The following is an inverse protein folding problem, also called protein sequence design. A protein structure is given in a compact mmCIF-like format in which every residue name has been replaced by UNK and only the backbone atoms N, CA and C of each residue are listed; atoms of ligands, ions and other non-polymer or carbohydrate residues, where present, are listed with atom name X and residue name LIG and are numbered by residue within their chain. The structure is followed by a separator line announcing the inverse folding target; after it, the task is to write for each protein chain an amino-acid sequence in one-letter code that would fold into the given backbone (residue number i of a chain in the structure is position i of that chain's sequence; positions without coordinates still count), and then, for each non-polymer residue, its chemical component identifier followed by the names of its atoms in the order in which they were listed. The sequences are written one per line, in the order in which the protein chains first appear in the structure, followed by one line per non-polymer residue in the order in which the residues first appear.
data_IF_009346252936
#
_entry.id   IF_009346252936
#
_cell.length_a   1.000
_cell.length_b   1.000
_cell.length_c   1.000
_cell.angle_alpha   90.00
_cell.angle_beta   90.00
_cell.angle_gamma   90.00
#
_symmetry.space_group_name_H-M   'P 1'
#
loop_
_entity.id
_entity.type
_entity.pdbx_description
1 polymer ?
#
# COMPACT_ATOMS: atom_id res chain seq x y z
N UNK A 1 1.20 -10.14 -4.42
CA UNK A 1 0.35 -8.42 -4.28
C UNK A 1 1.27 -7.74 -4.69
N UNK A 2 1.15 -6.65 -5.45
CA UNK A 2 1.91 -5.51 -6.27
C UNK A 2 1.53 -4.20 -5.56
N UNK A 3 2.43 -3.70 -5.01
CA UNK A 3 2.31 -2.12 -4.93
C UNK A 3 3.08 -1.04 -6.13
N UNK A 4 2.29 -0.54 -6.73
CA UNK A 4 2.28 0.63 -7.77
C UNK A 4 2.70 1.74 -6.65
N UNK A 5 4.18 2.11 -7.10
CA UNK A 5 4.31 3.38 -6.14
C UNK A 5 4.34 4.93 -6.73
N UNK A 6 4.19 5.53 -6.27
CA UNK A 6 4.26 7.03 -7.16
C UNK A 6 5.66 7.47 -6.91
N UNK A 7 6.26 7.70 -8.02
CA UNK A 7 8.02 7.95 -8.27
C UNK A 7 7.92 8.63 -6.98
N UNK A 8 7.49 9.64 -6.25
CA UNK A 8 7.96 9.72 -4.68
C UNK A 8 7.73 9.23 -3.47
N UNK A 9 7.19 8.34 -3.14
CA UNK A 9 7.12 7.66 -2.10
C UNK A 9 8.12 6.45 -2.73
N UNK A 10 8.62 6.05 -4.17
CA UNK A 10 9.87 5.23 -4.28
C UNK A 10 11.26 5.73 -3.58
N UNK A 11 11.56 6.91 -4.21
CA UNK A 11 12.33 7.62 -3.59
C UNK A 11 12.90 7.46 -2.10
N UNK A 12 11.36 8.27 -1.05
CA UNK A 12 11.11 8.11 0.17
C UNK A 12 11.90 6.87 0.28
N UNK A 13 11.50 5.39 0.35
CA UNK A 13 11.43 4.34 0.55
C UNK A 13 12.73 3.43 0.09
N UNK A 14 13.53 4.07 -1.04
CA UNK A 14 14.86 3.74 -1.34
C UNK A 14 14.19 2.56 -2.42
N UNK A 15 13.29 2.17 -2.91
CA UNK A 15 12.51 1.23 -3.58
C UNK A 15 13.31 0.96 -5.03
N UNK A 16 13.96 1.98 -5.47
CA UNK A 16 15.22 1.41 -6.37
C UNK A 16 13.93 2.08 -8.00
N UNK A 17 14.97 1.30 -9.17
CA UNK A 17 13.92 1.88 -9.87
C UNK A 17 12.52 1.55 -10.30
N UNK A 18 11.43 1.99 -10.81
CA UNK A 18 10.25 1.43 -10.85
C UNK A 18 10.43 0.90 -12.12
N UNK A 19 9.34 -0.35 -12.62
CA UNK A 19 9.34 -1.51 -13.81
C UNK A 19 7.97 -1.40 -13.77
N UNK A 20 7.91 -0.91 -15.29
CA UNK A 20 6.32 -0.89 -15.65
C UNK A 20 5.74 -2.22 -15.32
N UNK A 21 4.85 -2.97 -15.03
CA UNK A 21 4.20 -4.59 -15.05
C UNK A 21 2.97 -4.51 -15.46
N UNK A 22 2.49 -5.01 -15.91
CA UNK A 22 1.00 -5.60 -16.51
C UNK A 22 -0.10 -5.15 -14.99
N UNK A 23 -0.97 -5.18 -15.25
CA UNK A 23 -1.97 -5.51 -13.98
C UNK A 23 -1.82 -7.02 -13.91
N UNK A 24 -2.48 -7.07 -12.14
CA UNK A 24 -2.15 -8.24 -11.41
C UNK A 24 -3.73 -9.08 -11.94
N UNK A 25 -3.35 -10.49 -12.57
CA UNK A 25 -4.54 -10.82 -12.75
C UNK A 25 -5.47 -11.17 -11.71
N UNK A 26 -5.77 -11.28 -10.51
CA UNK A 26 -6.53 -10.74 -9.06
C UNK A 26 -6.17 -9.50 -9.09
N UNK A 27 -7.30 -8.82 -9.25
CA UNK A 27 -7.48 -7.53 -9.10
C UNK A 27 -7.44 -7.03 -7.52
N UNK A 28 -7.65 -7.58 -6.68
CA UNK A 28 -7.48 -7.81 -5.32
C UNK A 28 -6.09 -7.56 -4.65
N UNK A 29 -5.19 -8.26 -5.53
CA UNK A 29 -3.58 -7.71 -4.97
C UNK A 29 -3.06 -6.96 -5.39
N UNK A 30 -3.59 -5.87 -6.47
CA UNK A 30 -2.90 -5.26 -7.42
C UNK A 30 -3.52 -3.29 -6.84
N UNK A 31 -2.57 -2.77 -6.24
CA UNK A 31 -2.56 -1.49 -5.41
C UNK A 31 -1.22 -0.63 -5.57
N UNK A 32 -2.05 0.39 -5.61
CA UNK A 32 -1.45 2.07 -6.05
C UNK A 32 -1.38 2.65 -4.94
N UNK A 33 -0.01 3.35 -4.44
CA UNK A 33 0.73 3.68 -3.32
C UNK A 33 1.32 5.08 -3.21
N UNK A 34 0.76 6.29 -2.80
CA UNK A 34 0.58 7.63 -2.87
C UNK A 34 1.63 8.19 -1.26
N UNK A 35 2.44 9.13 -1.59
CA UNK A 35 3.21 9.94 -0.33
C UNK A 35 2.37 11.76 -0.37
N UNK A 36 1.89 11.67 0.75
CA UNK A 36 1.14 13.42 0.95
C UNK A 36 1.22 13.56 2.14
N UNK A 37 1.12 15.07 1.98
CA UNK A 37 1.68 15.78 3.26
C UNK A 37 0.59 16.49 3.66
N UNK A 38 -0.14 16.57 5.43
CA UNK A 38 -0.67 17.46 5.84
C UNK A 38 -0.23 18.18 6.82
N UNK A 39 -0.03 19.27 7.30
CA UNK A 39 0.27 19.60 8.27
C UNK A 39 1.44 19.17 9.17
N UNK A 40 2.27 19.78 7.77
CA UNK A 40 3.64 19.13 8.20
C UNK A 40 4.13 17.19 8.27
N UNK A 41 2.84 16.66 8.49
CA UNK A 41 2.50 15.32 8.84
C UNK A 41 2.85 14.65 7.47
N UNK A 42 4.29 13.43 7.14
CA UNK A 42 3.74 12.82 6.23
C UNK A 42 3.10 11.52 6.21
N UNK A 43 1.89 11.00 5.31
CA UNK A 43 0.73 9.90 5.09
C UNK A 43 1.05 9.32 3.76
N UNK A 44 1.20 8.12 3.91
CA UNK A 44 0.84 7.25 3.01
C UNK A 44 -0.30 6.75 2.61
N UNK A 45 -1.73 7.25 1.53
CA UNK A 45 -2.25 6.40 1.09
C UNK A 45 -2.18 5.11 -0.11
N UNK A 46 -2.52 4.07 0.52
CA UNK A 46 -2.58 2.80 -0.43
C UNK A 46 -4.04 2.66 -0.90
N UNK A 47 -4.57 2.00 -2.17
CA UNK A 47 -5.71 2.22 -2.57
C UNK A 47 -5.71 0.71 -3.53
N UNK A 48 -6.67 -0.03 -3.81
CA UNK A 48 -6.83 -0.97 -4.51
C UNK A 48 -6.97 -0.27 -5.77
N UNK A 49 -6.39 -0.83 -6.88
CA UNK A 49 -6.44 -0.39 -8.08
C UNK A 49 -8.35 -0.38 -9.16
N UNK A 50 -8.64 -1.68 -8.78
CA UNK A 50 -9.24 -2.32 -9.07
C UNK A 50 -10.91 -1.17 -8.42
N UNK A 51 -10.90 -1.63 -7.23
CA UNK A 51 -12.16 -1.31 -6.11
C UNK A 51 -12.15 0.25 -5.49
N UNK A 52 -11.18 0.57 -5.71
CA UNK A 52 -10.64 1.98 -5.32
C UNK A 52 -10.64 2.05 -3.48
N UNK A 53 -10.53 0.97 -3.11
CA UNK A 53 -10.57 0.71 -1.69
C UNK A 53 -9.57 1.22 -0.89
N UNK A 54 -9.38 1.97 -0.07
CA UNK A 54 -8.13 2.77 0.24
C UNK A 54 -8.15 2.78 2.16
N UNK A 55 -6.82 2.28 2.06
CA UNK A 55 -5.79 2.56 3.48
C UNK A 55 -5.33 3.66 3.74
N UNK A 56 -5.08 4.60 5.04
CA UNK A 56 -3.92 5.66 4.78
C UNK A 56 -3.54 5.23 6.27
N UNK A 57 -1.96 5.52 6.07
CA UNK A 57 -1.23 5.16 7.54
C UNK A 57 0.16 6.44 7.21
N UNK A 58 0.27 6.33 8.83
CA UNK A 58 1.28 7.30 8.86
C UNK A 58 2.75 7.37 7.85
N UNK A 59 4.02 8.32 7.78
CA UNK A 59 4.52 7.93 6.71
C UNK A 59 5.82 8.44 7.08
N UNK A 60 5.88 9.33 8.22
CA UNK A 60 7.44 10.08 8.83
C UNK A 60 8.66 8.67 8.66
N UNK A 61 7.78 7.42 9.92
CA UNK A 61 8.96 6.83 9.86
C UNK A 61 8.89 6.11 9.05
N UNK A 62 8.67 5.74 7.54
CA UNK A 62 8.84 4.77 6.62
C UNK A 62 9.69 5.37 5.34
N UNK A 63 10.94 4.67 5.76
CA UNK A 63 12.20 5.23 5.01
C UNK A 63 12.97 4.05 4.08
N UNK A 64 12.45 2.43 4.57
CA UNK A 64 12.63 1.51 3.50
C UNK A 64 11.82 0.84 3.20
N UNK A 65 11.67 0.20 2.10
CA UNK A 65 10.54 -0.96 1.33
C UNK A 65 10.39 -1.82 2.53
N UNK A 66 11.11 -2.34 2.94
CA UNK A 66 10.96 -3.78 4.30
C UNK A 66 10.10 -2.89 5.14
N UNK A 67 10.21 -1.78 5.56
CA UNK A 67 9.10 -0.80 6.97
C UNK A 67 8.10 -0.66 5.96
N UNK A 68 7.98 0.03 4.59
CA UNK A 68 6.75 -0.14 3.55
C UNK A 68 5.65 -1.07 3.90
N UNK A 69 6.24 -2.41 3.64
CA UNK A 69 6.00 -3.56 3.13
C UNK A 69 5.25 -3.44 4.30
N UNK A 70 5.67 -3.77 5.81
CA UNK A 70 5.75 -4.43 6.78
C UNK A 70 4.15 -3.52 7.47
N UNK A 71 4.51 -2.45 7.06
CA UNK A 71 3.30 -1.65 7.98
C UNK A 71 1.85 -1.82 6.86
N UNK A 72 2.34 -1.85 5.31
CA UNK A 72 0.94 -1.18 4.35
C UNK A 72 0.29 -3.03 4.73
N UNK A 73 1.12 -4.26 5.20
CA UNK A 73 0.33 -4.91 5.09
C UNK A 73 -0.35 -5.22 6.77
N UNK A 74 -0.36 -4.49 7.81
CA UNK A 74 -1.01 -4.26 8.84
C UNK A 74 -1.79 -3.45 8.59
N UNK A 75 -1.75 -2.02 8.09
CA UNK A 75 -2.90 -1.60 8.05
C UNK A 75 -4.02 -1.98 6.95
N UNK A 76 -3.41 -2.42 6.20
CA UNK A 76 -4.49 -3.25 4.70
C UNK A 76 -5.42 -4.13 5.67
N UNK A 77 -4.43 -5.31 6.56
CA UNK A 77 -5.56 -6.08 7.43
C UNK A 77 -6.28 -5.32 8.19
N UNK A 78 -5.93 -4.28 8.98
CA UNK A 78 -6.46 -3.72 10.21
C UNK A 78 -7.56 -3.05 9.32
N UNK A 79 -7.78 -2.31 8.40
CA UNK A 79 -8.78 -1.69 7.57
C UNK A 79 -9.64 -2.99 7.47
N UNK A 80 -9.28 -4.22 6.90
CA UNK A 80 -9.97 -5.10 6.04
C UNK A 80 -10.94 -5.61 7.16
N UNK A 81 -10.49 -5.84 8.74
CA UNK A 81 -10.65 -6.31 9.73
C UNK A 81 -12.16 -5.58 10.36
N UNK A 82 -11.47 -3.90 10.51
CA UNK A 82 -13.05 -3.11 10.66
C UNK A 82 -13.46 -3.73 9.76
N UNK A 83 -14.11 -3.45 8.42
CA UNK A 83 -14.48 -3.14 7.79
C UNK A 83 -15.73 -4.67 7.52
N UNK A 84 -15.41 -5.72 8.23
CA UNK A 84 -15.70 -6.66 8.02
C UNK A 84 -15.03 -7.97 6.94
N UNK A 85 -13.93 -7.53 6.26
CA UNK A 85 -13.26 -8.21 4.73
C UNK A 85 -12.47 -8.80 5.50
N UNK A 86 -12.08 -9.66 6.53
CA UNK A 86 -11.04 -10.06 6.82
C UNK A 86 -10.50 -11.55 6.24
N UNK A 87 -11.70 -12.39 5.98
CA UNK A 87 -11.61 -13.10 5.23
C UNK A 87 -11.18 -12.83 3.23
N UNK A 88 -11.08 -11.87 3.03
CA UNK A 88 -11.04 -11.29 1.60
C UNK A 88 -9.26 -11.25 1.70
N UNK A 89 -8.82 -10.36 3.20
CA UNK A 89 -7.36 -10.06 3.56
C UNK A 89 -6.44 -11.54 3.28
N UNK A 90 -7.66 -12.89 4.48
CA UNK A 90 -7.03 -14.27 4.38
C UNK A 90 -7.16 -14.84 3.16
N UNK A 91 -8.05 -14.51 2.38
CA UNK A 91 -7.69 -16.14 0.84
C UNK A 91 -6.90 -15.08 0.05
N UNK A 92 -6.69 -13.92 -0.25
CA UNK A 92 -5.93 -13.49 -1.10
C UNK A 92 -4.83 -12.41 -1.02
N UNK A 93 -4.32 -12.12 0.29
CA UNK A 93 -3.24 -11.03 -0.05
C UNK A 93 -2.32 -11.07 1.30
N UNK A 94 -2.73 -12.61 2.12
CA UNK A 94 -1.83 -13.69 3.07
C UNK A 94 -0.58 -13.79 1.86
N UNK A 95 0.76 -14.03 2.72
CA UNK A 95 1.50 -14.95 1.55
C UNK A 95 1.62 -16.36 1.65
#
# INVERSE_FOLDING_TARGET
MIFRLSQKLSTKIKAGKLKELPLEENPITDWSAHLFVVDHTQYIIMSNTASMYSCVMYGDDINHDNQFIQRAFSTIREFMEEDGLLSIYEEFIIP
#
